data_IF_767233886010
#
_entry.id   IF_767233886010
#
_cell.length_a   1.000
_cell.length_b   1.000
_cell.length_c   1.000
_cell.angle_alpha   90.00
_cell.angle_beta   90.00
_cell.angle_gamma   90.00
#
_symmetry.space_group_name_H-M   'P 1'
#
loop_
_entity.id
_entity.type
_entity.pdbx_description
1 polymer ?
#
# COMPACT_ATOMS: atom_id res chain seq x y z
N UNK A 1 14.26 14.48 34.24
CA UNK A 1 12.98 13.99 33.01
C UNK A 1 11.57 14.51 33.82
N UNK A 2 11.00 14.58 34.67
CA UNK A 2 9.65 14.54 35.05
C UNK A 2 9.59 15.87 34.88
N UNK A 3 10.23 16.99 35.15
CA UNK A 3 9.69 18.58 35.06
C UNK A 3 9.38 18.92 33.47
N UNK A 4 10.64 18.15 32.92
CA UNK A 4 10.12 18.26 31.23
C UNK A 4 8.62 17.97 30.39
N UNK A 5 8.45 16.78 31.09
CA UNK A 5 7.08 15.44 30.57
C UNK A 5 5.86 16.87 30.85
N UNK A 6 6.45 17.26 32.53
CA UNK A 6 5.06 18.22 32.82
C UNK A 6 4.75 19.19 32.02
N UNK A 7 5.75 19.90 31.68
CA UNK A 7 5.68 21.38 31.20
C UNK A 7 5.36 21.12 29.44
N UNK A 8 5.38 19.85 28.57
CA UNK A 8 5.41 19.88 27.52
C UNK A 8 3.58 19.51 27.46
N UNK A 9 3.13 18.14 28.68
CA UNK A 9 1.73 18.39 28.89
C UNK A 9 0.85 19.59 29.27
N UNK A 10 1.27 19.90 30.54
CA UNK A 10 0.67 21.99 30.20
C UNK A 10 0.36 22.53 28.92
N UNK A 11 1.20 22.82 28.13
CA UNK A 11 1.37 23.15 26.94
C UNK A 11 0.36 22.99 26.26
N UNK A 12 0.34 21.35 25.84
CA UNK A 12 -0.79 20.39 25.41
C UNK A 12 -2.14 20.88 25.62
N UNK A 13 -2.43 20.29 26.97
CA UNK A 13 -3.76 20.89 27.61
C UNK A 13 -4.01 22.24 27.24
N UNK A 14 -3.30 23.70 27.36
CA UNK A 14 -4.08 24.56 27.15
C UNK A 14 -3.79 24.89 25.50
N UNK A 15 -3.53 24.30 24.86
CA UNK A 15 -3.48 24.36 23.55
C UNK A 15 -4.76 23.68 22.84
N UNK A 16 -5.11 22.51 23.69
CA UNK A 16 -6.15 21.73 23.38
C UNK A 16 -7.85 22.16 23.88
N UNK A 17 -7.18 22.68 24.84
CA UNK A 17 -8.33 23.75 25.46
C UNK A 17 -8.66 25.00 24.78
N UNK A 18 -7.74 25.73 24.50
CA UNK A 18 -8.35 26.82 22.76
C UNK A 18 -8.94 26.01 21.73
N UNK A 19 -8.25 25.30 21.05
CA UNK A 19 -8.61 24.70 20.33
C UNK A 19 -10.30 24.13 20.24
N UNK A 20 -10.34 23.62 21.72
CA UNK A 20 -12.14 22.92 21.16
C UNK A 20 -12.83 24.07 21.82
N UNK A 21 -12.39 25.29 22.13
CA UNK A 21 -13.12 27.00 22.20
C UNK A 21 -13.60 27.48 21.44
N UNK A 22 -12.50 27.54 19.94
CA UNK A 22 -12.70 27.96 18.74
C UNK A 22 -13.52 27.23 17.92
N UNK A 23 -14.71 28.53 17.40
CA UNK A 23 -15.86 28.41 16.72
C UNK A 23 -15.55 27.55 15.38
N UNK A 24 -13.84 28.22 14.83
CA UNK A 24 -13.79 27.56 13.43
C UNK A 24 -14.19 25.61 13.90
N UNK A 25 -13.16 25.56 15.06
CA UNK A 25 -13.11 23.86 15.23
C UNK A 25 -14.30 23.06 15.87
N UNK A 26 -15.19 24.11 16.26
CA UNK A 26 -16.75 23.39 16.87
C UNK A 26 -17.95 23.47 15.80
N UNK A 27 -17.44 24.57 14.90
CA UNK A 27 -18.43 24.21 13.86
C UNK A 27 -17.74 22.94 12.83
N UNK A 28 -16.64 22.65 12.44
CA UNK A 28 -15.60 21.65 11.69
C UNK A 28 -16.38 20.16 12.46
N UNK A 29 -16.41 19.85 13.74
CA UNK A 29 -16.52 19.02 14.77
C UNK A 29 -18.05 18.73 14.68
N UNK A 30 -19.06 19.53 14.82
CA UNK A 30 -20.51 18.94 14.98
C UNK A 30 -20.54 18.84 12.98
N UNK A 31 -20.24 19.31 12.27
CA UNK A 31 -20.43 18.99 10.58
C UNK A 31 -19.88 18.16 10.42
N UNK A 32 -18.48 17.26 10.51
CA UNK A 32 -17.82 16.34 10.84
C UNK A 32 -19.10 14.91 10.70
N UNK A 33 -18.98 15.21 12.50
CA UNK A 33 -20.27 14.11 12.59
C UNK A 33 -21.42 14.59 12.45
N UNK A 34 -22.44 15.34 11.70
CA UNK A 34 -22.98 15.63 10.94
C UNK A 34 -22.89 14.50 9.90
N UNK A 35 -22.65 14.87 9.31
CA UNK A 35 -21.94 14.07 7.77
C UNK A 35 -21.48 13.13 7.80
N UNK A 36 -20.77 12.52 8.89
CA UNK A 36 -20.66 10.63 9.18
C UNK A 36 -21.80 10.26 9.59
N UNK A 37 -22.57 10.85 10.58
CA UNK A 37 -23.62 9.96 10.77
C UNK A 37 -24.81 10.21 9.63
N UNK A 38 -25.04 10.82 8.73
CA UNK A 38 -25.77 10.42 7.46
C UNK A 38 -25.05 9.46 6.74
N UNK A 39 -23.97 9.69 6.69
CA UNK A 39 -23.45 8.77 5.62
C UNK A 39 -23.07 7.36 6.20
N UNK A 40 -23.67 6.93 7.39
CA UNK A 40 -22.81 5.69 8.08
C UNK A 40 -24.92 5.55 7.81
N UNK A 41 -25.77 6.12 8.44
CA UNK A 41 -27.33 5.99 7.96
C UNK A 41 -27.75 5.25 6.75
N UNK A 42 -27.24 6.30 5.81
CA UNK A 42 -27.43 6.33 4.35
C UNK A 42 -26.55 4.70 3.92
N UNK A 43 -25.42 4.58 4.63
CA UNK A 43 -24.61 3.18 3.42
C UNK A 43 -25.27 1.89 4.45
N UNK A 44 -25.71 2.16 5.94
CA UNK A 44 -25.84 0.64 6.73
C UNK A 44 -27.51 0.34 7.44
N UNK A 45 -27.71 1.49 7.12
CA UNK A 45 -29.06 1.18 8.09
C UNK A 45 -30.58 1.18 6.80
N UNK A 46 -30.26 2.32 6.19
CA UNK A 46 -31.38 2.39 4.90
C UNK A 46 -31.60 1.36 3.70
N UNK A 47 -32.54 0.50 4.14
CA UNK A 47 -32.79 -0.23 2.92
C UNK A 47 -32.91 0.17 1.48
N UNK A 48 -33.67 1.37 1.35
CA UNK A 48 -34.14 1.44 0.02
C UNK A 48 -32.51 1.95 -0.71
N UNK A 49 -31.23 1.67 -0.21
CA UNK A 49 -30.13 1.64 -1.25
C UNK A 49 -29.47 0.38 -1.30
N UNK A 50 -29.32 0.04 -2.59
CA UNK A 50 -28.80 -1.11 -3.49
C UNK A 50 -27.43 -0.68 -3.73
N UNK A 51 -26.70 0.83 -3.77
CA UNK A 51 -25.48 1.08 -4.14
C UNK A 51 -24.65 1.18 -3.35
N UNK A 52 -24.61 0.41 -2.01
CA UNK A 52 -23.57 0.24 -0.73
C UNK A 52 -22.93 -1.37 -0.23
N UNK A 53 -23.54 -1.79 -0.95
CA UNK A 53 -23.52 -3.57 -1.07
C UNK A 53 -22.03 -3.81 -0.79
N UNK A 54 -20.77 -3.09 -0.91
CA UNK A 54 -19.34 -3.39 -0.75
C UNK A 54 -19.32 -3.33 0.40
N UNK A 55 -19.66 -2.35 1.10
CA UNK A 55 -19.77 -1.71 2.62
C UNK A 55 -20.33 -2.47 4.03
N UNK A 56 -21.26 -3.51 3.56
CA UNK A 56 -22.33 -4.90 4.17
C UNK A 56 -21.16 -5.94 3.91
N UNK A 57 -20.71 -6.11 2.47
CA UNK A 57 -20.03 -7.38 2.14
C UNK A 57 -18.49 -7.80 3.13
N UNK A 58 -18.24 -6.60 3.49
CA UNK A 58 -16.68 -6.56 3.86
C UNK A 58 -16.50 -5.18 5.28
N UNK A 59 -16.60 -6.09 6.01
CA UNK A 59 -16.61 -5.19 7.43
C UNK A 59 -15.10 -4.03 7.97
N UNK A 60 -14.34 -4.47 7.15
CA UNK A 60 -13.28 -3.50 7.24
C UNK A 60 -13.63 -2.00 6.22
N UNK A 61 -14.31 -2.06 5.21
CA UNK A 61 -14.14 -0.81 4.46
C UNK A 61 -15.23 0.27 4.61
N UNK A 62 -16.01 -0.25 6.38
CA UNK A 62 -16.86 1.34 7.26
C UNK A 62 -15.68 1.80 7.42
N UNK A 63 -15.48 1.51 8.69
CA UNK A 63 -14.33 2.11 9.13
C UNK A 63 -13.14 2.62 8.30
N UNK A 64 -12.74 1.85 7.18
CA UNK A 64 -11.49 2.44 6.04
C UNK A 64 -12.56 4.15 5.96
N UNK A 65 -14.01 3.92 5.15
CA UNK A 65 -14.38 5.33 4.38
C UNK A 65 -14.63 6.17 5.35
N UNK A 66 -14.80 5.95 6.66
CA UNK A 66 -15.40 7.24 7.48
C UNK A 66 -13.67 7.97 8.09
N UNK A 67 -12.62 7.11 8.12
CA UNK A 67 -11.76 7.69 8.90
C UNK A 67 -11.08 8.22 7.44
N UNK A 68 -11.37 7.93 6.71
CA UNK A 68 -10.81 8.62 5.21
C UNK A 68 -11.65 9.57 4.75
N UNK A 69 -12.57 10.07 4.94
CA UNK A 69 -13.16 11.17 4.93
C UNK A 69 -12.74 11.96 6.31
N UNK A 70 -13.32 11.61 7.07
CA UNK A 70 -12.63 12.24 8.14
C UNK A 70 -11.18 13.45 8.20
N UNK A 71 -10.43 12.31 7.95
CA UNK A 71 -8.73 12.55 7.77
C UNK A 71 -8.93 13.74 6.55
N UNK A 72 -9.24 13.58 5.22
CA UNK A 72 -9.47 14.55 4.32
C UNK A 72 -9.81 15.49 4.51
N UNK A 73 -10.86 16.12 5.24
CA UNK A 73 -11.86 17.49 6.61
C UNK A 73 -10.53 17.93 7.07
N UNK A 74 -10.00 17.01 7.90
CA UNK A 74 -8.45 17.26 9.28
C UNK A 74 -7.33 17.96 8.79
N UNK A 75 -7.13 17.23 7.10
CA UNK A 75 -5.71 17.92 7.12
C UNK A 75 -6.17 19.54 6.41
N UNK A 76 -6.91 19.65 5.89
CA UNK A 76 -7.43 20.86 5.64
C UNK A 76 -7.73 22.05 6.68
N UNK A 77 -8.40 21.58 7.69
CA UNK A 77 -8.27 22.16 9.17
C UNK A 77 -7.07 22.55 9.67
N UNK A 78 -6.41 21.12 9.57
CA UNK A 78 -4.77 21.08 10.49
C UNK A 78 -4.39 22.24 10.07
N UNK A 79 -4.00 22.90 8.51
CA UNK A 79 -3.81 23.81 8.12
C UNK A 79 -4.25 25.16 8.27
N UNK A 80 -4.95 25.25 8.35
CA UNK A 80 -6.10 26.53 9.18
C UNK A 80 -5.55 26.55 10.70
N UNK A 81 -5.16 25.49 11.51
CA UNK A 81 -5.17 25.62 12.74
C UNK A 81 -3.47 26.19 12.99
N UNK A 82 -2.51 25.13 12.13
CA UNK A 82 -0.77 25.71 11.78
C UNK A 82 -0.77 27.06 11.50
N UNK A 83 -1.24 27.89 11.30
CA UNK A 83 -1.19 29.35 10.94
C UNK A 83 -1.73 30.51 11.36
N UNK A 84 -2.52 29.46 12.90
CA UNK A 84 -2.72 30.81 14.23
C UNK A 84 -1.27 30.38 14.64
N UNK A 85 -0.27 29.42 14.95
CA UNK A 85 0.56 29.05 15.72
C UNK A 85 1.39 30.44 15.80
N UNK A 86 1.74 31.16 14.97
CA UNK A 86 2.34 32.93 14.83
C UNK A 86 1.41 33.72 15.52
N UNK A 87 0.53 33.97 15.07
CA UNK A 87 -0.51 35.06 15.54
C UNK A 87 -0.94 35.11 16.80
N UNK A 88 -0.65 33.83 17.40
CA UNK A 88 -0.93 33.67 19.22
C UNK A 88 0.35 34.47 19.88
N UNK A 89 1.37 34.63 19.18
CA UNK A 89 2.89 35.18 19.71
C UNK A 89 2.91 36.59 19.28
N UNK A 90 2.66 37.09 18.27
CA UNK A 90 2.40 38.64 17.29
C UNK A 90 1.08 39.41 18.26
N UNK A 91 -0.52 38.82 19.01
CA UNK A 91 -0.65 39.65 20.43
C UNK A 91 -0.17 39.90 21.33
N UNK A 92 0.34 40.99 21.85
CA UNK A 92 1.70 40.98 22.94
C UNK A 92 0.98 40.91 24.38
N UNK A 93 -0.33 41.10 24.94
CA UNK A 93 -0.56 41.34 26.25
C UNK A 93 -0.96 40.05 26.76
N UNK A 94 -0.85 38.60 26.78
CA UNK A 94 -1.00 37.62 27.40
C UNK A 94 0.03 36.21 27.63
N UNK A 95 0.63 36.23 26.26
CA UNK A 95 2.01 35.29 26.09
C UNK A 95 2.54 35.03 26.70
N UNK A 96 3.32 36.53 27.17
CA UNK A 96 4.71 37.10 27.97
C UNK A 96 4.64 36.26 29.17
N UNK A 97 3.14 35.93 29.90
CA UNK A 97 3.85 35.07 31.27
C UNK A 97 3.95 33.47 30.75
N UNK A 98 3.78 32.88 29.73
CA UNK A 98 4.75 31.79 29.25
C UNK A 98 6.34 32.06 29.19
N UNK A 99 6.34 33.76 28.85
CA UNK A 99 8.39 33.88 28.54
C UNK A 99 9.28 33.90 29.75
N UNK A 100 8.24 34.01 31.10
CA UNK A 100 8.51 34.06 32.19
C UNK A 100 9.50 32.44 32.85
N UNK A 101 8.73 31.06 32.31
CA UNK A 101 9.28 30.20 32.63
C UNK A 101 10.53 29.73 31.50
N UNK A 102 11.11 28.87 32.55
CA UNK A 102 12.08 28.35 31.79
C UNK A 102 11.92 27.32 30.83
N UNK A 103 11.18 27.17 29.60
CA UNK A 103 10.60 26.74 28.80
C UNK A 103 11.61 26.34 27.10
N UNK A 104 12.11 25.08 27.24
CA UNK A 104 12.62 24.71 25.88
C UNK A 104 12.34 24.73 24.79
N UNK A 105 12.74 25.21 23.49
CA UNK A 105 11.95 25.19 22.16
C UNK A 105 11.27 23.70 21.58
N UNK A 106 12.07 23.13 21.82
CA UNK A 106 11.59 21.26 21.96
C UNK A 106 9.97 21.73 22.68
N UNK A 107 10.38 21.67 24.16
CA UNK A 107 8.98 21.60 24.95
C UNK A 107 7.53 22.52 24.30
N UNK A 108 8.12 23.30 24.00
CA UNK A 108 6.71 24.63 23.55
C UNK A 108 6.66 23.91 22.43
N UNK A 109 7.36 23.55 20.96
CA UNK A 109 6.99 23.11 19.92
C UNK A 109 6.10 22.08 20.08
N UNK A 110 7.21 20.62 20.36
CA UNK A 110 5.97 19.49 20.85
C UNK A 110 4.81 19.81 21.46
N UNK A 111 5.18 20.42 22.44
CA UNK A 111 3.61 21.06 23.20
C UNK A 111 2.21 21.45 22.50
N UNK A 112 2.49 22.05 21.66
CA UNK A 112 1.75 22.87 20.82
C UNK A 112 1.10 21.70 19.86
N UNK A 113 2.06 21.35 19.45
CA UNK A 113 1.98 20.03 18.28
C UNK A 113 0.96 19.16 18.78
N UNK A 114 1.44 19.01 20.15
CA UNK A 114 0.88 17.77 20.19
C UNK A 114 -0.80 18.08 21.39
N UNK A 115 -0.97 19.26 21.33
CA UNK A 115 -1.78 19.71 21.90
C UNK A 115 -3.11 19.52 20.55
N UNK A 116 -2.73 20.38 19.61
CA UNK A 116 -3.43 20.10 18.40
C UNK A 116 -4.03 19.03 17.86
N UNK A 117 -2.76 17.75 18.27
CA UNK A 117 -3.19 16.36 17.37
C UNK A 117 -3.76 15.63 18.00
N UNK A 118 -4.02 15.72 19.74
CA UNK A 118 -4.43 15.20 20.57
C UNK A 118 -6.10 15.52 20.55
N UNK A 119 -6.67 16.68 19.85
CA UNK A 119 -7.97 16.80 19.49
C UNK A 119 -8.62 16.16 18.39
N UNK A 120 -7.84 15.98 17.52
CA UNK A 120 -8.06 15.78 15.92
C UNK A 120 -8.02 13.90 16.61
N UNK A 121 -6.97 13.46 17.00
CA UNK A 121 -7.32 11.48 17.76
C UNK A 121 -8.50 11.72 18.56
N UNK A 122 -8.73 12.42 19.00
CA UNK A 122 -10.06 12.79 20.30
C UNK A 122 -11.40 12.55 19.07
N UNK A 123 -11.13 13.01 17.83
CA UNK A 123 -12.37 13.20 16.86
C UNK A 123 -12.33 11.58 16.37
N UNK A 124 -11.15 11.57 15.58
CA UNK A 124 -10.92 10.11 15.21
C UNK A 124 -11.35 8.86 16.32
N UNK A 125 -11.10 8.79 17.25
CA UNK A 125 -11.47 7.81 18.40
C UNK A 125 -12.96 7.86 18.41
N UNK A 126 -13.77 9.35 18.61
CA UNK A 126 -15.09 9.45 18.59
C UNK A 126 -16.36 8.81 17.38
N UNK A 127 -15.31 9.18 16.45
CA UNK A 127 -16.07 8.53 14.91
C UNK A 127 -15.84 7.01 14.93
N UNK A 128 -14.77 6.57 15.13
CA UNK A 128 -14.49 5.42 15.37
C UNK A 128 -16.10 4.71 16.41
N UNK A 129 -15.98 5.08 17.40
CA UNK A 129 -16.98 4.23 18.17
C UNK A 129 -18.32 4.64 17.28
N UNK A 130 -18.44 6.07 16.65
CA UNK A 130 -20.03 6.31 15.75
C UNK A 130 -19.98 4.79 15.66
N UNK A 131 -18.97 4.81 13.89
CA UNK A 131 -19.21 3.91 13.31
C UNK A 131 -19.08 2.53 13.72
N UNK A 132 -18.76 1.86 15.15
CA UNK A 132 -19.11 0.68 15.72
C UNK A 132 -20.50 0.74 16.25
N UNK A 133 -21.20 1.62 16.25
CA UNK A 133 -22.51 2.02 16.70
C UNK A 133 -23.54 1.40 15.41
N UNK A 134 -22.96 2.12 14.62
CA UNK A 134 -23.72 2.01 13.39
C UNK A 134 -23.73 0.69 12.80
N UNK A 135 -22.46 -0.03 13.01
CA UNK A 135 -22.71 -1.67 12.37
C UNK A 135 -23.34 -2.48 13.58
N UNK A 136 -23.49 -2.06 14.81
CA UNK A 136 -24.09 -3.07 15.76
C UNK A 136 -25.52 -2.81 15.31
N UNK A 137 -26.11 -1.87 14.89
CA UNK A 137 -27.39 -1.12 14.37
C UNK A 137 -28.12 -2.07 13.17
N UNK A 138 -27.12 -2.19 12.51
CA UNK A 138 -27.32 -2.88 11.10
C UNK A 138 -27.00 -4.16 11.16
N UNK A 139 -26.41 -5.12 12.21
CA UNK A 139 -25.74 -6.59 12.41
C UNK A 139 -25.06 -6.52 10.98
N UNK A 140 -24.10 -5.63 11.05
CA UNK A 140 -23.07 -5.98 10.01
C UNK A 140 -21.70 -6.41 11.15
N UNK A 141 -21.02 -7.39 10.54
CA UNK A 141 -19.59 -7.97 11.64
C UNK A 141 -18.49 -6.92 11.12
N UNK A 142 -18.05 -6.99 12.49
CA UNK A 142 -17.07 -5.69 13.17
C UNK A 142 -15.53 -6.45 13.10
N UNK A 143 -14.82 -6.25 12.12
CA UNK A 143 -13.34 -6.37 12.38
C UNK A 143 -12.61 -5.28 12.92
N UNK A 144 -12.18 -5.69 14.21
CA UNK A 144 -11.80 -4.42 15.40
C UNK A 144 -9.86 -4.65 15.16
N UNK A 145 -9.85 -5.43 14.44
CA UNK A 145 -8.45 -4.73 13.78
C UNK A 145 -7.87 -4.13 12.76
N UNK A 146 -9.29 -4.30 12.09
CA UNK A 146 -9.22 -2.77 10.96
C UNK A 146 -9.36 -1.76 11.17
N UNK A 147 -10.21 -1.49 12.47
CA UNK A 147 -10.53 0.25 13.23
C UNK A 147 -8.91 0.51 13.62
N UNK A 148 -8.39 -0.32 14.23
CA UNK A 148 -6.75 0.22 14.63
C UNK A 148 -5.91 0.17 13.75
N UNK A 149 -6.53 -1.03 12.56
CA UNK A 149 -5.26 -0.80 11.45
C UNK A 149 -5.94 1.02 10.99
N UNK A 150 -6.74 0.67 10.52
CA UNK A 150 -6.71 2.18 9.74
C UNK A 150 -6.20 3.79 10.77
N UNK A 151 -6.84 3.78 11.75
CA UNK A 151 -6.43 4.70 12.63
C UNK A 151 -4.81 4.92 12.91
N UNK A 152 -4.50 3.87 12.79
CA UNK A 152 -2.62 3.85 12.82
C UNK A 152 -2.17 4.67 11.54
N UNK A 153 -2.83 3.44 10.20
CA UNK A 153 -2.84 3.70 9.05
C UNK A 153 -2.47 5.18 8.17
N UNK A 154 -3.84 5.57 8.40
CA UNK A 154 -4.49 6.91 7.79
C UNK A 154 -4.23 8.16 8.91
N UNK A 155 -4.67 8.02 10.01
CA UNK A 155 -4.83 9.13 10.76
C UNK A 155 -3.44 9.56 11.31
N UNK A 156 -2.81 8.81 11.45
CA UNK A 156 -1.54 9.43 12.57
C UNK A 156 -0.37 9.84 11.70
N UNK A 157 0.01 8.98 10.36
CA UNK A 157 0.96 9.84 9.41
C UNK A 157 0.67 11.21 9.30
N UNK A 158 -0.94 11.05 8.81
CA UNK A 158 -1.18 12.33 8.08
C UNK A 158 -1.34 13.37 9.08
N UNK A 159 -1.19 13.61 10.16
CA UNK A 159 -1.36 14.32 11.41
C UNK A 159 -0.36 14.58 11.57
N UNK A 160 0.58 13.80 11.82
CA UNK A 160 2.15 14.36 12.00
C UNK A 160 2.58 15.08 10.85
N UNK A 161 2.62 14.80 9.78
CA UNK A 161 3.09 14.86 8.64
C UNK A 161 2.55 16.58 8.18
N UNK A 162 1.56 16.60 8.28
CA UNK A 162 0.66 18.12 7.87
C UNK A 162 0.91 18.87 9.31
N UNK A 163 1.27 18.67 10.45
CA UNK A 163 1.43 19.54 11.51
C UNK A 163 2.37 20.01 11.13
N UNK A 164 3.85 18.97 11.02
CA UNK A 164 4.70 19.33 11.00
C UNK A 164 5.10 20.20 9.67
N UNK A 165 4.80 19.70 9.16
CA UNK A 165 4.92 20.72 7.32
C UNK A 165 4.87 22.26 7.57
N UNK A 166 3.35 22.67 7.71
CA UNK A 166 2.42 23.47 8.11
C UNK A 166 3.42 24.31 9.04
N UNK A 167 3.56 24.24 10.07
CA UNK A 167 4.44 24.92 11.19
C UNK A 167 5.68 24.94 10.67
N UNK A 168 6.58 24.40 9.86
CA UNK A 168 7.87 24.39 9.62
C UNK A 168 7.52 25.55 8.58
N UNK A 169 6.55 25.51 7.55
CA UNK A 169 6.50 26.40 6.78
C UNK A 169 6.16 27.63 7.12
N UNK A 170 5.29 27.91 7.76
CA UNK A 170 5.07 29.49 8.61
C UNK A 170 6.02 29.85 9.30
N UNK A 171 7.07 29.30 9.56
CA UNK A 171 8.52 29.52 10.74
C UNK A 171 9.31 30.04 9.43
N UNK A 172 9.39 29.07 8.15
CA UNK A 172 10.35 30.11 7.13
C UNK A 172 9.50 30.90 6.38
N UNK A 173 8.32 31.05 5.88
CA UNK A 173 7.89 31.76 4.87
C UNK A 173 7.32 33.25 5.78
N UNK A 174 7.39 33.02 7.14
CA UNK A 174 6.40 34.66 8.69
C UNK A 174 5.34 34.79 7.77
N UNK A 175 4.67 34.49 6.75
CA UNK A 175 3.61 35.28 6.26
C UNK A 175 2.72 34.18 6.24
N UNK A 176 1.22 34.30 6.91
CA UNK A 176 -0.22 33.47 7.35
C UNK A 176 -0.66 33.02 6.14
N UNK A 177 -0.98 34.29 5.40
CA UNK A 177 -1.43 34.04 4.19
C UNK A 177 -1.13 33.27 3.04
N UNK A 178 0.22 33.41 3.15
CA UNK A 178 1.32 32.69 2.11
C UNK A 178 1.59 31.55 2.45
N UNK A 179 1.55 31.03 3.67
CA UNK A 179 1.83 29.86 4.17
C UNK A 179 0.44 29.29 3.79
N UNK A 180 -0.84 29.64 4.22
CA UNK A 180 -2.43 29.24 4.05
C UNK A 180 -2.61 28.82 2.46
N UNK A 181 -2.21 29.65 1.49
CA UNK A 181 -2.15 29.57 0.04
C UNK A 181 -1.43 28.74 -0.61
N UNK A 182 -0.26 28.54 -0.03
CA UNK A 182 0.43 27.10 -0.76
C UNK A 182 0.14 25.88 -0.22
N UNK A 183 -0.05 26.00 1.07
CA UNK A 183 -0.53 24.17 1.70
C UNK A 183 -2.24 24.39 1.01
N UNK A 184 -2.82 24.80 1.02
CA UNK A 184 -4.69 24.56 0.23
C UNK A 184 -3.96 24.63 -1.11
N UNK A 185 -3.18 24.98 -1.86
CA UNK A 185 -2.39 24.95 -2.81
C UNK A 185 -1.58 23.30 -3.09
N UNK A 186 -0.98 22.56 -2.07
CA UNK A 186 -0.30 21.71 -2.00
C UNK A 186 -1.23 20.88 -1.60
N UNK A 187 -2.56 20.80 -1.14
CA UNK A 187 -3.88 20.12 -1.04
C UNK A 187 -4.60 19.51 -2.09
N UNK A 188 -4.98 20.53 -3.03
CA UNK A 188 -5.67 20.80 -4.58
C UNK A 188 -4.87 20.09 -5.41
N UNK A 189 -3.54 19.87 -5.53
CA UNK A 189 -2.39 19.58 -6.66
C UNK A 189 -2.78 18.10 -5.91
N UNK A 190 -2.65 17.72 -4.62
CA UNK A 190 -2.43 15.80 -3.83
C UNK A 190 -4.04 15.13 -4.55
N UNK A 191 -4.84 15.97 -4.11
CA UNK A 191 -6.31 15.41 -4.66
C UNK A 191 -6.63 15.36 -6.05
N UNK A 192 -6.38 16.53 -7.08
CA UNK A 192 -7.02 16.93 -8.17
C UNK A 192 -6.13 16.33 -9.22
N UNK A 193 -4.87 16.37 -9.23
CA UNK A 193 -3.71 16.69 -10.33
C UNK A 193 -2.95 15.63 -10.28
N UNK A 194 -2.42 14.74 -9.26
CA UNK A 194 -1.84 14.50 -8.93
C UNK A 194 -2.13 12.80 -9.17
N UNK A 195 -3.33 12.76 -7.90
CA UNK A 195 -4.06 11.16 -8.10
C UNK A 195 -2.93 9.86 -7.42
N UNK A 196 -3.09 8.94 -8.02
CA UNK A 196 -2.28 8.01 -8.66
C UNK A 196 -0.78 8.11 -8.78
N UNK A 197 -0.30 9.09 -9.87
CA UNK A 197 1.00 9.76 -10.30
C UNK A 197 2.17 9.66 -9.25
N UNK A 198 2.96 9.14 -10.19
CA UNK A 198 4.63 8.50 -9.18
C UNK A 198 4.00 7.35 -7.98
N UNK A 199 3.24 6.40 -8.32
CA UNK A 199 3.13 5.23 -7.60
C UNK A 199 2.22 5.58 -6.01
N UNK A 200 1.54 6.57 -6.53
CA UNK A 200 0.65 7.15 -5.12
C UNK A 200 1.70 7.99 -4.46
N UNK A 201 2.99 8.22 -4.38
CA UNK A 201 3.62 9.02 -3.71
C UNK A 201 3.71 10.09 -2.77
N UNK A 202 2.69 10.77 -3.44
CA UNK A 202 1.97 12.20 -3.57
C UNK A 202 0.93 12.18 -2.73
N UNK A 203 0.43 10.52 -2.41
CA UNK A 203 -0.58 11.04 -1.50
C UNK A 203 -0.54 10.59 0.22
N UNK A 204 -0.54 11.70 0.85
CA UNK A 204 -0.17 12.45 2.11
C UNK A 204 -1.62 11.76 2.99
N UNK A 205 -2.60 11.91 2.24
CA UNK A 205 -3.71 11.24 3.14
C UNK A 205 -3.98 9.89 2.83
N UNK A 206 -3.33 9.19 1.94
CA UNK A 206 -4.27 8.09 1.79
C UNK A 206 -5.52 7.66 0.78
N UNK A 207 -5.37 8.80 0.23
CA UNK A 207 -7.05 9.03 -0.15
C UNK A 207 -7.33 8.20 -1.98
N UNK A 208 -5.78 7.85 -2.25
CA UNK A 208 -5.78 6.88 -3.73
C UNK A 208 -5.13 5.44 -3.23
N UNK A 209 -4.39 5.80 -2.25
CA UNK A 209 -4.06 4.68 -1.66
C UNK A 209 -5.00 3.00 -1.45
N UNK A 210 -4.42 2.19 -2.33
CA UNK A 210 -5.12 1.02 -2.36
C UNK A 210 -5.45 0.56 -0.64
N UNK A 211 -6.40 0.12 -0.10
CA UNK A 211 -6.44 -0.33 1.49
C UNK A 211 -7.79 -0.64 1.63
N UNK A 212 -8.61 -0.98 1.05
CA UNK A 212 -9.53 -2.80 1.07
C UNK A 212 -8.72 -3.73 1.66
N UNK A 213 -9.41 -4.16 3.16
CA UNK A 213 -9.14 -5.32 3.53
C UNK A 213 -9.67 -6.22 3.00
N UNK A 214 -9.46 -7.18 2.42
CA UNK A 214 -10.34 -8.34 2.68
C UNK A 214 -10.94 -9.56 4.05
N UNK A 215 -11.58 -9.86 3.87
CA UNK A 215 -11.84 -10.86 4.81
C UNK A 215 -11.28 -11.86 5.01
N UNK A 216 -10.85 -12.81 3.47
CA UNK A 216 -10.19 -13.58 3.29
C UNK A 216 -8.58 -13.61 3.11
N UNK A 217 -8.21 -13.08 2.56
CA UNK A 217 -6.69 -12.49 2.39
C UNK A 217 -6.27 -11.36 3.19
N UNK A 218 -6.60 -10.43 3.48
CA UNK A 218 -6.40 -9.41 4.41
C UNK A 218 -5.81 -8.28 3.41
N UNK A 219 -5.32 -7.44 3.59
CA UNK A 219 -4.38 -6.53 3.16
C UNK A 219 -3.44 -6.91 1.85
N UNK A 220 -3.79 -6.90 1.01
CA UNK A 220 -2.72 -7.72 0.25
C UNK A 220 -1.12 -6.73 -0.40
N UNK A 221 -1.37 -5.54 -0.36
CA UNK A 221 -0.30 -4.22 -0.69
C UNK A 221 0.52 -4.19 1.25
N UNK A 222 0.42 -4.61 1.98
CA UNK A 222 0.99 -4.21 3.22
C UNK A 222 2.26 -3.64 3.18
N UNK A 223 3.00 -4.35 2.93
CA UNK A 223 4.66 -3.92 2.63
C UNK A 223 4.60 -1.95 1.96
N UNK A 224 4.20 -2.25 1.22
CA UNK A 224 3.52 -0.64 0.16
C UNK A 224 2.82 0.14 0.80
N UNK A 225 2.04 -0.18 1.68
CA UNK A 225 1.30 0.91 2.52
C UNK A 225 1.97 1.40 3.61
N UNK A 226 2.58 0.17 4.54
CA UNK A 226 3.82 0.59 5.26
C UNK A 226 4.81 1.46 5.12
N UNK A 227 5.45 1.24 3.72
CA UNK A 227 6.54 1.88 3.15
C UNK A 227 6.04 3.28 3.47
N UNK A 228 4.82 3.71 2.59
CA UNK A 228 3.78 4.77 2.25
C UNK A 228 3.79 5.55 3.20
N UNK A 229 2.97 5.00 3.85
CA UNK A 229 3.01 5.81 5.26
C UNK A 229 4.04 6.16 6.29
N UNK A 230 5.13 5.36 6.31
CA UNK A 230 6.37 5.40 7.09
C UNK A 230 7.07 6.51 6.87
N UNK A 231 7.23 6.47 5.21
CA UNK A 231 7.65 8.37 4.75
C UNK A 231 7.23 9.23 5.14
N UNK A 232 5.76 9.25 5.74
CA UNK A 232 4.74 10.65 5.70
C UNK A 232 5.38 10.78 7.23
N UNK A 233 5.60 9.84 7.98
CA UNK A 233 5.75 9.73 9.44
C UNK A 233 7.10 10.77 9.81
N UNK A 234 8.49 10.06 8.93
CA UNK A 234 9.35 10.20 8.96
C UNK A 234 9.43 11.67 8.65
N UNK A 235 8.81 11.98 7.05
CA UNK A 235 8.99 14.00 6.92
C UNK A 235 8.42 14.27 8.07
N UNK A 236 6.96 14.22 8.31
CA UNK A 236 5.98 14.99 9.41
C UNK A 236 7.33 14.92 10.53
N UNK A 237 7.82 14.23 11.19
CA UNK A 237 9.09 14.63 12.69
C UNK A 237 9.87 15.29 12.11
N UNK A 238 10.88 15.01 10.67
CA UNK A 238 11.79 15.93 10.62
C UNK A 238 11.26 17.08 10.39
N UNK A 239 10.55 17.55 10.16
CA UNK A 239 9.33 19.11 9.51
C UNK A 239 9.48 19.28 11.06
N UNK A 240 8.68 18.43 12.25
CA UNK A 240 8.86 18.98 13.43
C UNK A 240 10.10 19.56 14.01
N UNK A 241 11.50 18.32 14.08
CA UNK A 241 12.31 18.70 14.20
C UNK A 241 13.09 20.30 13.51
N UNK A 242 12.90 20.27 12.16
CA UNK A 242 12.67 21.54 11.76
C UNK A 242 12.33 22.91 12.65
N UNK A 243 10.79 22.82 12.96
CA UNK A 243 10.65 23.50 13.62
C UNK A 243 10.70 24.23 14.89
N UNK A 244 11.73 22.98 15.43
CA UNK A 244 12.27 23.57 17.28
C UNK A 244 13.23 24.28 16.57
N UNK A 245 14.28 23.82 15.70
CA UNK A 245 15.44 24.28 15.43
C UNK A 245 15.40 26.24 14.76
N UNK A 246 14.31 26.19 13.99
CA UNK A 246 13.33 27.61 13.42
C UNK A 246 13.09 28.39 14.61
N UNK A 247 11.89 27.67 15.45
CA UNK A 247 11.63 28.60 16.55
C UNK A 247 12.69 29.71 16.83
N UNK A 248 12.36 31.06 17.02
CA UNK A 248 13.54 31.80 18.01
C UNK A 248 12.89 32.41 18.94
N UNK A 249 13.27 31.82 20.19
CA UNK A 249 13.11 32.34 21.72
C UNK A 249 14.99 32.06 22.04
N UNK A 250 15.44 33.05 23.00
CA UNK A 250 16.28 33.36 23.99
C UNK A 250 16.69 31.67 23.66
N UNK A 251 18.20 31.35 23.18
CA UNK A 251 18.47 29.93 23.27
C UNK A 251 19.26 29.31 24.82
N UNK A 252 19.03 28.65 25.54
CA UNK A 252 19.70 28.19 26.63
C UNK A 252 21.16 28.00 26.30
N UNK A 253 21.38 27.57 25.23
CA UNK A 253 22.69 27.42 24.43
C UNK A 253 22.72 27.04 23.05
N UNK A 254 23.62 27.79 22.02
CA UNK A 254 23.61 27.94 20.62
C UNK A 254 23.90 26.61 20.02
N UNK A 255 24.97 25.42 20.88
CA UNK A 255 25.33 23.92 20.41
C UNK A 255 24.08 23.15 20.27
N UNK A 256 23.00 23.45 21.50
CA UNK A 256 22.19 22.82 21.31
C UNK A 256 20.75 22.22 20.50
N UNK A 257 20.56 23.83 20.19
CA UNK A 257 19.59 23.51 18.40
C UNK A 257 20.02 23.07 17.80
N UNK A 258 20.97 23.30 17.33
CA UNK A 258 21.80 22.33 15.81
C UNK A 258 21.49 20.81 16.16
N UNK A 259 21.20 20.28 17.09
CA UNK A 259 21.07 18.97 17.12
C UNK A 259 19.54 18.94 16.44
N UNK A 260 18.69 19.18 16.70
CA UNK A 260 17.19 19.27 16.24
C UNK A 260 17.23 19.62 14.63
N UNK A 261 18.18 20.10 13.93
CA UNK A 261 18.86 20.33 12.35
C UNK A 261 19.17 19.32 12.12
N UNK A 262 20.38 18.79 12.92
CA UNK A 262 20.85 17.79 12.53
C UNK A 262 19.99 15.81 11.97
N UNK A 263 19.26 15.97 13.25
CA UNK A 263 17.91 15.07 13.16
C UNK A 263 17.08 14.91 11.98
N UNK A 264 16.35 16.45 12.15
CA UNK A 264 15.92 17.29 10.99
C UNK A 264 16.07 16.36 9.62
N UNK A 265 17.32 16.87 8.97
CA UNK A 265 18.24 16.41 8.21
C UNK A 265 17.88 14.51 7.96
N UNK A 266 18.46 14.51 8.90
CA UNK A 266 18.90 12.90 8.92
C UNK A 266 17.19 11.69 8.78
N UNK A 267 16.34 12.75 9.38
CA UNK A 267 14.57 11.97 9.09
C UNK A 267 14.32 12.11 7.84
N UNK A 268 14.38 13.64 7.52
CA UNK A 268 14.12 14.15 5.90
C UNK A 268 15.20 13.14 4.37
N UNK A 269 15.79 12.78 4.38
CA UNK A 269 16.50 12.12 4.18
C UNK A 269 16.85 10.87 3.71
N UNK A 270 16.74 10.48 5.28
CA UNK A 270 15.86 8.66 5.49
C UNK A 270 14.52 8.62 4.76
N UNK A 271 13.26 9.44 4.81
CA UNK A 271 11.97 9.86 4.24
C UNK A 271 12.38 9.85 2.80
N UNK A 272 13.48 10.64 2.31
CA UNK A 272 13.63 10.79 0.60
C UNK A 272 14.16 9.79 -0.01
N UNK A 273 14.85 8.82 1.00
CA UNK A 273 15.09 7.50 0.17
C UNK A 273 14.29 7.02 0.31
N UNK A 274 13.80 6.65 1.18
CA UNK A 274 12.18 5.58 1.15
C UNK A 274 11.56 5.90 0.05
N UNK A 275 10.92 7.14 -0.26
CA UNK A 275 10.49 7.42 -1.45
C UNK A 275 10.89 6.67 -2.95
N UNK A 276 12.47 7.44 -3.00
CA UNK A 276 13.13 7.02 -4.42
C UNK A 276 13.27 5.40 -4.37
N UNK A 277 13.09 4.50 -3.33
CA UNK A 277 13.04 2.63 -3.33
C UNK A 277 11.21 2.85 -3.43
N UNK A 278 10.52 3.55 -2.80
CA UNK A 278 9.23 3.01 -3.47
C UNK A 278 8.71 3.40 -4.51
N UNK A 279 9.05 4.24 -5.61
CA UNK A 279 9.00 4.35 -7.07
C UNK A 279 9.83 3.25 -7.52
N UNK A 280 11.02 3.00 -6.90
CA UNK A 280 11.93 2.37 -7.76
C UNK A 280 11.13 0.49 -7.63
N UNK A 281 10.46 0.57 -6.84
CA UNK A 281 10.56 -0.90 -6.56
C UNK A 281 9.04 -1.47 -7.53
N UNK A 282 8.20 -0.04 -8.54
CA UNK A 282 6.96 -0.29 -9.30
C UNK A 282 8.26 -0.29 -10.67
N UNK A 283 8.81 0.34 -11.29
CA UNK A 283 9.94 0.65 -12.45
C UNK A 283 10.44 -0.69 -12.29
N UNK A 284 11.03 -1.45 -11.35
CA UNK A 284 11.91 -2.66 -11.15
C UNK A 284 10.67 -3.87 -11.84
N UNK A 285 9.44 -3.46 -11.34
CA UNK A 285 8.47 -4.87 -11.94
C UNK A 285 7.90 -4.80 -13.41
N UNK A 286 8.50 -3.62 -14.02
CA UNK A 286 8.15 -2.87 -15.46
C UNK A 286 9.43 -3.81 -15.92
N UNK A 287 10.58 -2.75 -15.75
CA UNK A 287 11.54 -3.96 -16.25
C UNK A 287 11.44 -5.41 -16.47
N UNK A 288 11.11 -5.97 -14.74
CA UNK A 288 11.45 -7.58 -15.26
C UNK A 288 10.11 -8.27 -15.85
N UNK A 289 9.10 -7.65 -15.98
CA UNK A 289 8.06 -7.59 -17.01
C UNK A 289 8.43 -7.98 -18.67
N UNK A 290 9.37 -6.98 -19.03
CA UNK A 290 10.24 -6.65 -20.16
C UNK A 290 10.99 -8.49 -20.38
N UNK A 291 11.57 -8.23 -19.02
CA UNK A 291 12.91 -9.21 -19.81
C UNK A 291 11.87 -10.55 -19.65
N UNK A 292 10.89 -10.76 -19.32
CA UNK A 292 10.31 -11.87 -18.73
C UNK A 292 9.46 -12.26 -20.86
N UNK A 293 9.35 -10.91 -21.37
CA UNK A 293 8.52 -11.09 -22.61
C UNK A 293 10.33 -11.28 -23.65
N UNK A 294 11.71 -10.57 -23.22
CA UNK A 294 12.82 -11.01 -23.92
C UNK A 294 13.03 -12.69 -24.08
N UNK A 295 12.83 -13.19 -22.73
CA UNK A 295 12.62 -14.44 -22.88
C UNK A 295 11.87 -15.27 -23.57
N UNK A 296 10.65 -15.05 -23.61
CA UNK A 296 9.64 -15.54 -24.48
C UNK A 296 10.45 -16.25 -25.45
N UNK A 297 10.93 -14.39 -26.63
CA UNK A 297 10.73 -14.19 -28.05
C UNK A 297 11.96 -15.18 -28.13
N UNK A 298 12.94 -15.14 -27.70
CA UNK A 298 14.44 -16.08 -27.45
C UNK A 298 13.81 -17.36 -27.44
N UNK A 299 12.89 -18.12 -27.18
CA UNK A 299 12.36 -19.05 -27.19
C UNK A 299 11.22 -19.70 -27.93
N UNK A 300 10.40 -18.86 -28.36
CA UNK A 300 9.19 -19.04 -29.26
C UNK A 300 9.49 -19.91 -30.46
N UNK A 301 10.32 -20.07 -30.98
CA UNK A 301 9.89 -20.93 -32.36
C UNK A 301 11.33 -21.98 -31.83
N UNK A 302 11.32 -22.35 -30.07
CA UNK A 302 12.01 -23.70 -30.03
C UNK A 302 10.60 -25.41 -30.02
N UNK A 303 11.27 -26.12 -30.38
CA UNK A 303 10.39 -27.44 -30.45
C UNK A 303 9.90 -27.52 -29.18
N UNK A 304 8.44 -27.61 -29.65
CA UNK A 304 7.32 -27.75 -28.38
C UNK A 304 6.66 -29.43 -28.67
N UNK A 305 5.90 -29.75 -27.22
CA UNK A 305 5.23 -31.13 -27.41
C UNK A 305 3.16 -30.18 -27.22
N UNK A 306 2.45 -31.13 -27.27
CA UNK A 306 0.87 -30.98 -27.16
C UNK A 306 0.79 -31.71 -25.75
N UNK A 307 0.39 -31.27 -25.54
CA UNK A 307 -0.01 -31.77 -23.52
C UNK A 307 -1.14 -32.44 -23.91
N UNK A 308 -1.78 -33.91 -23.82
CA UNK A 308 -2.97 -34.58 -23.75
C UNK A 308 -3.73 -34.76 -22.36
N UNK A 309 -2.85 -35.25 -21.28
CA UNK A 309 -3.14 -35.34 -20.31
C UNK A 309 -1.90 -34.75 -19.03
N UNK A 310 -2.59 -34.29 -18.47
CA UNK A 310 -2.06 -33.80 -16.96
C UNK A 310 -2.89 -34.35 -15.64
N UNK A 311 -1.49 -35.23 -14.83
CA UNK A 311 -2.03 -35.27 -13.52
C UNK A 311 -1.36 -35.03 -12.32
N UNK A 312 -2.06 -34.11 -11.73
CA UNK A 312 -1.63 -32.82 -11.08
C UNK A 312 -1.82 -33.01 -9.45
N UNK A 313 -0.97 -34.02 -8.70
CA UNK A 313 -0.98 -33.69 -6.92
C UNK A 313 -0.40 -32.38 -6.59
N UNK A 314 -1.68 -31.35 -6.10
CA UNK A 314 -0.67 -30.48 -5.56
C UNK A 314 -0.85 -29.97 -3.96
N UNK A 315 0.04 -29.62 -3.28
CA UNK A 315 0.01 -29.76 -1.79
C UNK A 315 0.28 -28.49 -1.72
N UNK A 316 -0.88 -27.61 -0.92
CA UNK A 316 -1.05 -26.37 -0.38
C UNK A 316 -0.08 -26.21 0.82
N UNK A 317 1.12 -25.28 1.11
CA UNK A 317 1.68 -24.71 1.89
C UNK A 317 1.48 -23.31 2.53
N UNK A 318 1.79 -23.04 3.85
CA UNK A 318 1.06 -21.08 4.25
C UNK A 318 1.46 -20.55 3.81
N UNK A 319 2.87 -20.55 2.38
CA UNK A 319 2.94 -19.23 1.74
C UNK A 319 3.74 -20.11 0.69
N UNK A 320 3.58 -21.39 0.51
CA UNK A 320 4.08 -21.95 -0.63
C UNK A 320 3.10 -22.91 -1.72
N UNK A 321 3.52 -23.73 -2.89
CA UNK A 321 2.77 -24.82 -2.88
C UNK A 321 4.24 -25.77 -3.35
N UNK A 322 3.64 -27.27 -3.11
CA UNK A 322 4.58 -28.17 -3.85
C UNK A 322 3.82 -28.79 -4.62
N UNK A 323 4.41 -29.38 -5.62
CA UNK A 323 3.69 -29.74 -6.65
C UNK A 323 4.40 -31.49 -7.20
N UNK A 324 3.42 -32.21 -8.16
CA UNK A 324 3.81 -33.25 -8.64
C UNK A 324 3.32 -33.10 -9.98
N UNK A 325 3.83 -33.33 -10.85
CA UNK A 325 2.67 -32.96 -12.64
C UNK A 325 3.58 -34.41 -13.05
N UNK A 326 2.23 -35.45 -14.04
CA UNK A 326 2.84 -36.32 -14.35
C UNK A 326 2.07 -35.58 -15.91
N UNK A 327 2.79 -35.21 -16.51
CA UNK A 327 2.33 -35.00 -18.44
C UNK A 327 2.26 -36.15 -19.14
N UNK A 328 1.23 -36.60 -19.83
CA UNK A 328 1.47 -37.48 -21.41
C UNK A 328 1.58 -36.30 -22.36
N UNK A 329 2.84 -36.10 -23.49
CA UNK A 329 2.81 -35.40 -24.40
C UNK A 329 3.20 -35.53 -25.75
N UNK A 330 2.79 -35.27 -27.04
CA UNK A 330 3.35 -36.00 -28.09
C UNK A 330 4.06 -34.52 -28.48
N UNK A 331 5.23 -34.84 -29.38
CA UNK A 331 5.78 -34.25 -29.66
C UNK A 331 5.96 -33.64 -30.93
N UNK A 332 5.67 -32.32 -31.42
CA UNK A 332 4.99 -31.42 -32.94
C UNK A 332 6.28 -31.67 -33.72
N UNK A 333 7.24 -31.44 -33.02
CA UNK A 333 8.59 -31.42 -34.13
C UNK A 333 10.02 -32.23 -33.84
N UNK A 334 10.18 -32.81 -34.48
CA UNK A 334 11.80 -33.61 -34.33
C UNK A 334 12.20 -32.83 -33.22
N UNK A 335 12.77 -33.53 -32.37
CA UNK A 335 13.51 -32.75 -31.11
C UNK A 335 14.16 -34.24 -30.08
N UNK A 336 15.36 -33.35 -29.32
CA UNK A 336 15.63 -34.14 -28.18
C UNK A 336 15.28 -32.98 -27.11
N UNK A 337 14.74 -32.25 -27.36
CA UNK A 337 14.96 -30.87 -26.27
C UNK A 337 13.76 -30.32 -26.74
N UNK A 338 12.67 -30.28 -25.89
CA UNK A 338 11.55 -29.54 -25.58
C UNK A 338 11.23 -28.50 -24.78
N UNK A 339 10.82 -26.99 -24.95
CA UNK A 339 10.76 -26.07 -24.14
C UNK A 339 9.21 -26.11 -23.27
N UNK A 340 9.37 -25.65 -22.22
CA UNK A 340 8.03 -25.55 -21.29
C UNK A 340 7.94 -24.16 -20.87
N UNK A 341 7.00 -23.49 -20.17
CA UNK A 341 6.78 -22.75 -19.66
C UNK A 341 6.09 -22.78 -18.37
N UNK A 342 6.72 -22.81 -17.07
CA UNK A 342 5.91 -22.62 -15.48
C UNK A 342 6.51 -21.88 -15.15
N UNK A 343 5.32 -20.72 -13.95
CA UNK A 343 5.87 -19.53 -13.42
C UNK A 343 7.55 -19.55 -13.17
N UNK A 344 8.40 -17.80 -12.71
CA UNK A 344 9.40 -18.43 -12.56
C UNK A 344 9.83 -18.05 -10.79
N UNK A 345 8.46 -17.74 -10.04
CA UNK A 345 8.79 -17.99 -8.74
C UNK A 345 8.37 -19.91 -7.95
N UNK A 346 8.26 -20.88 -9.07
CA UNK A 346 8.14 -21.83 -8.88
C UNK A 346 9.94 -23.04 -9.31
N UNK A 347 10.51 -23.52 -8.47
CA UNK A 347 11.61 -23.77 -8.52
C UNK A 347 11.62 -25.10 -8.72
N UNK A 348 11.82 -25.64 -10.34
CA UNK A 348 11.88 -26.80 -10.68
C UNK A 348 12.86 -27.92 -9.61
N UNK A 349 12.89 -29.12 -8.90
CA UNK A 349 13.76 -29.48 -8.62
C UNK A 349 13.74 -31.30 -8.95
N UNK A 350 12.90 -31.57 -10.24
CA UNK A 350 13.40 -32.97 -10.36
C UNK A 350 12.37 -33.02 -11.64
N UNK A 351 12.94 -33.57 -12.87
CA UNK A 351 12.54 -33.91 -14.19
C UNK A 351 12.49 -35.49 -14.39
N UNK A 352 11.70 -36.36 -14.21
CA UNK A 352 11.78 -37.90 -14.85
C UNK A 352 10.97 -38.27 -15.71
N UNK A 353 11.10 -39.17 -16.44
CA UNK A 353 10.76 -40.59 -17.32
C UNK A 353 11.01 -41.56 -16.85
N UNK A 354 9.94 -42.54 -16.86
CA UNK A 354 9.43 -43.53 -16.12
C UNK A 354 10.63 -43.89 -14.95
N UNK A 355 10.65 -42.83 -14.07
CA UNK A 355 11.74 -42.75 -12.55
C UNK A 355 13.03 -42.96 -13.21
N UNK A 356 13.41 -42.66 -14.28
CA UNK A 356 14.76 -42.23 -14.84
C UNK A 356 14.71 -40.57 -14.56
N UNK A 357 16.16 -39.93 -13.81
CA UNK A 357 15.83 -38.60 -14.91
C UNK A 357 16.85 -37.54 -15.77
N UNK A 358 15.79 -37.05 -15.91
CA UNK A 358 16.07 -36.27 -17.11
C UNK A 358 17.03 -35.05 -16.51
N UNK A 359 17.70 -34.46 -17.71
CA UNK A 359 18.49 -33.14 -17.59
C UNK A 359 17.48 -32.09 -17.82
N UNK A 360 17.60 -30.69 -17.39
CA UNK A 360 17.22 -29.55 -17.52
C UNK A 360 17.81 -28.33 -17.38
N UNK A 361 17.40 -27.37 -18.48
CA UNK A 361 17.76 -26.20 -18.41
C UNK A 361 16.70 -25.15 -17.87
N UNK A 362 16.75 -24.25 -17.10
CA UNK A 362 16.07 -23.23 -16.27
C UNK A 362 16.38 -21.59 -16.97
N UNK A 363 15.63 -20.77 -17.53
CA UNK A 363 15.91 -19.38 -18.01
C UNK A 363 14.47 -18.97 -17.60
N UNK A 364 14.52 -18.48 -16.42
CA UNK A 364 13.41 -17.58 -15.76
C UNK A 364 12.39 -18.76 -15.64
N UNK A 365 11.14 -18.20 -16.34
CA UNK A 365 10.12 -18.94 -16.48
C UNK A 365 10.22 -20.22 -17.94
N UNK A 366 11.46 -20.07 -18.69
CA UNK A 366 11.07 -21.10 -19.67
C UNK A 366 12.12 -22.74 -18.61
N UNK A 367 11.62 -23.50 -19.05
CA UNK A 367 11.95 -25.09 -18.43
C UNK A 367 12.29 -25.82 -19.87
N UNK A 368 13.72 -26.61 -20.45
CA UNK A 368 14.01 -26.98 -21.26
C UNK A 368 14.11 -28.01 -21.11
N UNK A 369 13.77 -29.33 -21.23
CA UNK A 369 14.20 -30.66 -20.72
C UNK A 369 14.38 -31.44 -21.77
N UNK A 370 15.43 -32.23 -21.60
CA UNK A 370 16.20 -32.60 -22.28
C UNK A 370 16.02 -34.05 -22.53
N UNK A 371 15.41 -34.75 -23.42
CA UNK A 371 14.99 -36.17 -23.13
C UNK A 371 15.84 -37.48 -23.45
N UNK A 372 17.16 -37.29 -23.62
CA UNK A 372 17.85 -37.83 -23.59
C UNK A 372 18.42 -38.30 -25.22
N UNK A 373 17.08 -38.69 -25.85
CA UNK A 373 17.12 -39.63 -27.21
C UNK A 373 16.12 -38.47 -28.23
N UNK A 374 16.36 -38.24 -29.35
CA UNK A 374 15.82 -37.79 -30.67
C UNK A 374 14.34 -38.39 -30.93
N UNK A 375 13.39 -37.61 -30.67
CA UNK A 375 11.72 -38.21 -30.66
C UNK A 375 11.55 -37.66 -32.08
N UNK A 376 10.82 -38.01 -33.11
CA UNK A 376 10.08 -37.85 -34.42
C UNK A 376 8.78 -37.25 -33.66
N UNK A 377 8.51 -36.32 -34.82
CA UNK A 377 7.11 -35.49 -34.64
C UNK A 377 6.03 -37.05 -34.43
N UNK A 378 5.02 -36.78 -33.81
CA UNK A 378 3.92 -37.90 -33.49
C UNK A 378 4.41 -38.60 -31.72
N UNK A 379 5.84 -39.05 -31.67
CA UNK A 379 6.12 -39.38 -31.08
C UNK A 379 5.36 -39.39 -29.38
N UNK A 380 4.73 -39.80 -28.62
CA UNK A 380 4.68 -39.66 -27.05
C UNK A 380 5.26 -39.99 -26.39
N UNK A 381 5.14 -39.46 -24.95
CA UNK A 381 6.44 -39.43 -23.94
C UNK A 381 5.57 -38.99 -22.90
N UNK A 382 5.44 -39.87 -21.60
CA UNK A 382 5.33 -39.77 -20.66
C UNK A 382 6.56 -39.21 -19.49
N UNK A 383 5.63 -38.41 -18.88
CA UNK A 383 7.42 -37.80 -17.86
C UNK A 383 6.65 -37.12 -16.73
N UNK A 384 7.40 -36.44 -15.72
CA UNK A 384 7.37 -36.39 -14.38
C UNK A 384 7.72 -34.84 -13.77
N UNK A 385 7.14 -34.40 -13.67
CA UNK A 385 7.54 -32.48 -13.18
C UNK A 385 7.70 -32.40 -11.65
N UNK A 386 8.34 -32.35 -11.06
CA UNK A 386 8.11 -31.63 -9.12
C UNK A 386 8.89 -30.09 -9.36
N UNK A 387 8.28 -29.73 -8.89
CA UNK A 387 8.41 -28.09 -8.34
C UNK A 387 7.43 -28.02 -7.09
N UNK A 388 8.16 -26.79 -6.74
CA UNK A 388 7.27 -25.79 -5.75
C UNK A 388 7.84 -24.38 -5.43
N UNK A 389 7.49 -23.49 -4.30
CA UNK A 389 7.45 -22.25 -4.17
C UNK A 389 6.04 -21.25 -4.38
N UNK A 390 6.48 -19.67 -4.44
CA UNK A 390 5.60 -19.07 -4.44
C UNK A 390 5.45 -18.32 -5.73
N UNK A 391 4.09 -18.02 -6.56
CA UNK A 391 3.95 -17.27 -7.53
C UNK A 391 4.20 -16.32 -7.00
N UNK A 392 5.10 -15.80 -8.83
CA UNK A 392 5.27 -14.76 -8.93
C UNK A 392 4.31 -14.02 -9.77
N UNK A 393 3.26 -12.95 -9.49
CA UNK A 393 2.31 -12.77 -9.78
C UNK A 393 2.84 -11.31 -10.76
N UNK A 394 4.43 -10.86 -11.19
CA UNK A 394 4.93 -10.16 -11.93
C UNK A 394 4.92 -10.69 -13.22
N UNK A 395 5.02 -11.99 -13.62
CA UNK A 395 5.08 -12.72 -14.58
C UNK A 395 3.21 -12.66 -15.19
N UNK A 396 2.51 -12.36 -14.42
CA UNK A 396 1.01 -12.52 -15.08
C UNK A 396 0.48 -11.41 -16.45
N UNK A 397 -0.45 -11.86 -16.73
CA UNK A 397 -0.55 -10.78 -18.12
C UNK A 397 0.55 -10.16 -18.79
N UNK A 398 1.75 -10.89 -18.95
CA UNK A 398 2.64 -10.04 -19.99
C UNK A 398 2.22 -9.59 -21.40
N UNK A 399 1.00 -10.00 -21.93
CA UNK A 399 0.68 -9.07 -23.03
C UNK A 399 -0.23 -7.97 -22.88
N UNK A 400 -0.75 -7.37 -21.38
CA UNK A 400 -1.34 -6.27 -21.18
C UNK A 400 -0.17 -5.21 -21.14
N UNK A 401 -0.51 -4.03 -21.48
CA UNK A 401 0.43 -2.81 -21.10
C UNK A 401 0.39 -2.27 -20.32
N UNK A 402 1.52 -1.92 -19.31
CA UNK A 402 1.69 -1.98 -18.55
C UNK A 402 0.87 -0.68 -18.08
N UNK A 403 0.71 0.19 -18.66
CA UNK A 403 -0.13 1.40 -18.26
C UNK A 403 -1.51 0.90 -18.26
N UNK A 404 -2.16 0.08 -18.29
CA UNK A 404 -3.42 -0.46 -18.38
C UNK A 404 -3.48 -1.46 -17.23
N UNK A 405 -1.91 -2.13 -16.90
CA UNK A 405 -1.95 -2.58 -15.56
C UNK A 405 -2.14 -1.79 -14.37
N UNK A 406 -1.50 -0.74 -14.55
CA UNK A 406 -0.77 0.61 -13.27
C UNK A 406 -2.55 1.42 -12.93
N UNK A 407 -3.30 1.21 -14.26
CA UNK A 407 -4.81 2.30 -13.82
C UNK A 407 -5.36 1.78 -12.58
N UNK A 408 -5.98 2.64 -11.73
CA UNK A 408 -6.82 2.33 -9.91
C UNK A 408 -7.96 1.96 -10.79
N UNK A 409 -8.22 1.01 -9.84
CA UNK A 409 -9.22 -0.04 -9.49
C UNK A 409 -9.92 0.14 -8.75
N UNK A 410 -11.14 0.89 -8.41
CA UNK A 410 -12.04 1.75 -7.60
C UNK A 410 -13.80 0.90 -7.91
N UNK A 411 -14.01 0.62 -6.91
CA UNK A 411 -15.47 0.00 -6.41
C UNK A 411 -16.20 0.85 -5.83
N UNK A 412 -17.06 1.33 -6.46
CA UNK A 412 -18.02 2.05 -5.45
C UNK A 412 -17.24 3.48 -4.63
N UNK A 413 -16.15 3.43 -5.28
CA UNK A 413 -15.43 4.61 -4.63
C UNK A 413 -14.17 4.40 -3.37
N UNK A 414 -14.12 2.77 -3.61
CA UNK A 414 -12.92 2.12 -2.72
C UNK A 414 -11.77 1.47 -3.29
N UNK A 415 -10.53 2.04 -3.54
CA UNK A 415 -9.45 1.65 -4.11
C UNK A 415 -8.95 -0.01 -3.60
N UNK A 416 -9.05 -0.33 -4.88
CA UNK A 416 -8.95 -2.29 -4.15
C UNK A 416 -7.33 -2.91 -5.26
N UNK A 417 -6.42 -3.10 -4.55
CA UNK A 417 -5.16 -3.51 -4.85
C UNK A 417 -5.73 -4.93 -6.30
N UNK A 418 -4.74 -4.49 -6.92
CA UNK A 418 -4.51 -5.63 -8.51
C UNK A 418 -4.16 -6.44 -7.86
N UNK A 419 -4.09 -8.20 -8.09
CA UNK A 419 -4.02 -9.15 -7.58
C UNK A 419 -3.59 -10.44 -8.45
N UNK A 420 -3.12 -10.71 -9.17
CA UNK A 420 -3.53 -11.97 -9.88
C UNK A 420 -3.24 -13.69 -9.36
N UNK A 421 -2.62 -13.42 -8.00
CA UNK A 421 -2.83 -15.01 -7.50
C UNK A 421 -2.92 -14.25 -6.27
N UNK A 422 -3.43 -15.58 -5.06
CA UNK A 422 -3.47 -15.40 -3.77
C UNK A 422 -2.65 -16.74 -3.57
N UNK A 423 -2.15 -16.81 -2.46
CA UNK A 423 -1.08 -17.94 -1.65
C UNK A 423 -1.19 -17.47 -0.31
N UNK A 424 -2.25 -17.76 0.57
CA UNK A 424 -1.84 -17.70 1.50
C UNK A 424 -2.08 -19.18 2.31
N UNK A 425 -2.49 -19.27 3.83
CA UNK A 425 -2.57 -20.70 4.45
C UNK A 425 -3.49 -21.07 4.19
N UNK A 426 -4.97 -20.30 4.26
CA UNK A 426 -6.10 -21.31 4.28
C UNK A 426 -7.01 -21.13 2.94
N UNK A 427 -6.06 -20.28 2.10
CA UNK A 427 -6.81 -19.59 0.78
C UNK A 427 -5.85 -19.57 -0.56
N UNK A 428 -5.83 -20.63 -1.68
CA UNK A 428 -5.16 -20.61 -2.76
C UNK A 428 -6.14 -19.98 -3.59
N UNK A 429 -5.87 -19.16 -4.86
CA UNK A 429 -6.62 -19.07 -5.82
C UNK A 429 -5.62 -18.45 -7.16
N UNK A 430 -5.41 -19.39 -8.16
CA UNK A 430 -4.11 -19.26 -9.18
C UNK A 430 -5.13 -19.62 -10.14
N UNK A 431 -5.23 -18.24 -11.34
CA UNK A 431 -5.61 -18.21 -12.51
C UNK A 431 -4.84 -18.99 -13.63
N UNK A 432 -5.49 -19.11 -15.00
CA UNK A 432 -4.32 -19.62 -15.54
C UNK A 432 -3.46 -18.93 -16.21
N UNK A 433 -3.37 -17.32 -15.74
CA UNK A 433 -2.17 -16.54 -16.50
C UNK A 433 -1.03 -16.71 -15.73
N UNK A 434 -1.15 -17.24 -13.84
CA UNK A 434 -0.50 -17.36 -13.24
C UNK A 434 1.08 -18.53 -13.89
N UNK A 435 0.49 -19.24 -14.58
CA UNK A 435 1.32 -20.67 -14.97
C UNK A 435 1.67 -21.63 -13.92
N UNK A 436 0.83 -21.88 -13.22
CA UNK A 436 1.34 -22.46 -11.89
C UNK A 436 1.34 -23.89 -12.07
N UNK A 437 1.15 -24.61 -13.26
CA UNK A 437 1.36 -26.17 -13.93
C UNK A 437 2.59 -25.92 -15.33
N UNK A 438 3.32 -26.51 -15.07
CA UNK A 438 3.56 -26.84 -16.64
C UNK A 438 3.37 -26.38 -18.19
N UNK A 439 3.79 -26.02 -18.97
CA UNK A 439 3.10 -25.63 -20.20
C UNK A 439 3.60 -25.70 -21.07
N UNK A 440 3.45 -26.49 -22.26
CA UNK A 440 4.35 -26.56 -23.18
C UNK A 440 4.13 -25.51 -24.21
N UNK A 441 5.39 -25.14 -24.44
CA UNK A 441 6.09 -23.66 -25.58
C UNK A 441 6.43 -22.80 -24.41
N UNK A 442 6.08 -21.23 -24.68
CA UNK A 442 6.79 -20.36 -23.83
C UNK A 442 4.95 -19.35 -23.68
N UNK A 443 5.03 -18.47 -22.88
CA UNK A 443 3.84 -17.90 -22.55
C UNK A 443 4.34 -16.78 -23.77
N UNK A 444 3.12 -15.44 -23.72
CA UNK A 444 3.15 -14.28 -24.32
C UNK A 444 4.75 -14.26 -25.13
N UNK A 445 4.44 -13.77 -26.36
CA UNK A 445 5.90 -13.36 -26.97
C UNK A 445 5.34 -12.20 -28.30
N UNK A 446 6.17 -11.28 -28.21
CA UNK A 446 6.04 -10.12 -29.11
C UNK A 446 6.35 -10.50 -30.71
N UNK A 447 6.93 -11.11 -30.86
CA UNK A 447 7.78 -12.14 -32.35
C UNK A 447 7.02 -12.94 -32.48
N UNK A 448 6.16 -13.72 -31.68
CA UNK A 448 5.03 -14.45 -32.70
C UNK A 448 3.65 -14.35 -32.08
N UNK A 449 2.33 -14.86 -32.50
CA UNK A 449 1.39 -14.80 -32.42
C UNK A 449 0.98 -16.73 -31.71
N UNK A 450 2.28 -17.30 -31.72
CA UNK A 450 1.98 -18.72 -31.56
C UNK A 450 1.89 -19.12 -29.91
N UNK A 451 2.07 -18.47 -29.31
CA UNK A 451 1.41 -18.68 -27.63
C UNK A 451 -0.08 -18.53 -27.69
N UNK A 452 -0.67 -17.75 -28.58
CA UNK A 452 -2.36 -18.13 -28.59
C UNK A 452 -2.55 -19.09 -29.24
N UNK A 453 -2.24 -20.07 -29.42
CA UNK A 453 -2.49 -21.26 -29.67
C UNK A 453 -3.51 -22.37 -28.11
N UNK A 454 -4.32 -22.66 -28.29
CA UNK A 454 -5.22 -23.58 -27.35
C UNK A 454 -5.45 -24.70 -27.47
N UNK A 455 -4.78 -25.72 -26.83
CA UNK A 455 -4.80 -27.39 -26.89
C UNK A 455 -5.62 -28.15 -25.67
N UNK A 456 -6.40 -28.44 -25.93
CA UNK A 456 -7.71 -29.49 -25.16
C UNK A 456 -6.60 -30.27 -24.15
N UNK A 457 -6.72 -30.27 -23.43
CA UNK A 457 -6.02 -31.79 -22.30
C UNK A 457 -7.04 -32.18 -21.81
N UNK A 458 -6.80 -33.29 -21.05
CA UNK A 458 -7.49 -33.84 -20.06
C UNK A 458 -6.74 -33.69 -18.21
N UNK A 459 -7.43 -33.26 -17.43
CA UNK A 459 -6.92 -33.14 -16.21
C UNK A 459 -7.22 -33.76 -15.31
N UNK A 460 -6.89 -34.12 -13.66
CA UNK A 460 -7.24 -34.96 -13.01
C UNK A 460 -5.72 -34.22 -11.61
N UNK A 461 -6.94 -33.69 -11.28
CA UNK A 461 -6.07 -32.69 -10.13
C UNK A 461 -6.32 -33.00 -8.71
N UNK A 462 -5.36 -33.64 -7.95
CA UNK A 462 -5.64 -34.03 -6.63
C UNK A 462 -5.33 -32.57 -5.62
N UNK A 463 -5.79 -32.08 -4.67
CA UNK A 463 -5.31 -30.86 -3.73
C UNK A 463 -5.53 -31.66 -2.24
#
# INVERSE_FOLDING_TARGET
MRNRLHSIRSVALYESKLLKRSWFYRIFFVLAILFLCIFNFVALVWEGNPGFWLMKALPAVIPYANLLYLNTGQAIIAVFLSSEFLKSDKKLDTSEVFYVHPLSNAEYVIGKIWGNARVFIQLDLLIILLVVIFNLISGVAIDWLAYLGYFLLICIPTLIYIFGLSISLMLILKSQAVTFVVLLGYIALTLFNIGDKFYYLFDYMAFNLPLVKSTIVGLTNWAIVINHRMIYLLLGLGFICLSIFLFRRLPNSKKASYRWLVLSILLIAVGAGASYRHVASFTGAAAKRQLYTEVNNRYVHTPRMVVERYGIDLQQRPSTIISEVELQGMALEKSNRFTFCLNPGLQVSEVTENGTPLSFTRDHQILLIDFGRMMEAGDSVRFTIKYGGRIDPGFCYLDIPNELLEEEYANQGFQIDKRYSFQEENYVLFTPETYWYPRPGTSYSSDSPDWQQAYFSHFRLKV
#
